data_IF_760155524215
#
_entry.id   IF_760155524215
#
_cell.length_a   1.000
_cell.length_b   1.000
_cell.length_c   1.000
_cell.angle_alpha   90.00
_cell.angle_beta   90.00
_cell.angle_gamma   90.00
#
_symmetry.space_group_name_H-M   'P 1'
#
loop_
_entity.id
_entity.type
_entity.pdbx_description
1 polymer ?
#
# COMPACT_ATOMS: atom_id res chain seq x y z
N UNK A 1 22.51 6.29 -0.20
CA UNK A 1 21.38 5.25 1.00
C UNK A 1 20.33 4.45 -0.44
N UNK A 2 20.37 3.39 -0.29
CA UNK A 2 19.66 2.53 -1.20
C UNK A 2 18.26 2.91 -0.50
N UNK A 3 17.27 1.85 -1.87
CA UNK A 3 16.35 1.93 -1.59
C UNK A 3 15.81 0.38 -1.23
N UNK A 4 15.44 -0.02 -0.64
CA UNK A 4 14.80 -2.12 -0.19
C UNK A 4 13.61 -1.80 -0.59
N UNK A 5 13.36 -3.10 -0.52
CA UNK A 5 11.74 -3.93 -0.23
C UNK A 5 11.48 -4.30 1.18
N UNK A 6 10.79 -3.83 1.96
CA UNK A 6 10.32 -4.03 3.25
C UNK A 6 8.88 -4.46 3.57
N UNK A 7 8.82 -5.21 4.35
CA UNK A 7 7.65 -5.22 5.61
C UNK A 7 7.55 -4.59 6.96
N UNK A 8 6.63 -3.17 6.61
CA UNK A 8 6.99 -2.18 7.70
C UNK A 8 6.12 -2.41 8.42
N UNK A 9 5.67 -2.00 9.48
CA UNK A 9 5.20 -1.87 10.47
C UNK A 9 4.48 -0.66 11.46
N UNK A 10 3.70 0.58 11.35
CA UNK A 10 3.56 1.51 12.19
C UNK A 10 3.46 1.23 13.87
N UNK A 11 4.60 2.35 14.06
CA UNK A 11 5.52 2.15 15.58
C UNK A 11 3.61 2.36 16.62
N UNK A 12 3.34 1.58 17.39
CA UNK A 12 2.74 1.46 18.45
C UNK A 12 3.11 1.31 19.95
N UNK A 13 3.03 1.98 20.99
CA UNK A 13 3.94 1.84 22.33
C UNK A 13 3.40 0.72 22.99
N UNK A 14 2.29 0.19 22.61
CA UNK A 14 1.32 -0.76 23.70
C UNK A 14 1.99 -1.98 22.82
N UNK A 15 2.32 -2.10 21.69
CA UNK A 15 2.75 -3.58 21.06
C UNK A 15 3.85 -3.54 21.22
N UNK A 16 5.02 -2.28 21.00
CA UNK A 16 6.31 -2.48 20.12
C UNK A 16 7.37 -1.92 22.07
N UNK A 17 6.42 -1.67 22.62
CA UNK A 17 7.00 -0.84 23.88
C UNK A 17 7.15 0.44 24.12
N UNK A 18 7.02 1.09 25.14
CA UNK A 18 7.20 2.40 25.59
C UNK A 18 8.98 2.48 24.98
N UNK A 19 9.48 4.11 24.41
CA UNK A 19 10.37 4.02 24.31
C UNK A 19 11.06 5.74 25.40
N UNK A 20 11.22 5.13 26.62
CA UNK A 20 11.72 6.27 27.18
C UNK A 20 12.53 7.21 27.40
N UNK A 21 13.54 6.80 25.85
CA UNK A 21 14.60 7.57 25.80
C UNK A 21 14.45 8.68 24.73
N UNK A 22 13.38 8.71 25.00
CA UNK A 22 13.02 10.61 24.18
C UNK A 22 13.06 10.82 22.51
N UNK A 23 13.23 9.41 22.21
CA UNK A 23 13.73 9.34 20.86
C UNK A 23 12.46 9.17 20.13
N UNK A 24 12.56 9.85 19.05
CA UNK A 24 10.95 10.35 18.80
C UNK A 24 10.30 9.16 17.30
N UNK A 25 10.14 7.69 17.78
CA UNK A 25 9.91 7.07 16.99
C UNK A 25 8.37 6.60 16.58
N UNK A 26 7.69 7.36 17.61
CA UNK A 26 6.33 7.90 17.81
C UNK A 26 5.62 8.19 16.26
N UNK A 27 4.85 7.42 15.86
CA UNK A 27 4.64 8.11 14.18
C UNK A 27 5.76 7.63 13.08
N UNK A 28 6.76 6.86 13.27
CA UNK A 28 7.65 5.98 12.43
C UNK A 28 7.49 4.64 12.07
N UNK A 29 7.75 4.13 10.46
CA UNK A 29 7.21 2.57 10.50
C UNK A 29 8.49 1.92 11.16
N UNK A 30 8.66 0.69 11.97
CA UNK A 30 9.69 -0.36 12.28
C UNK A 30 9.98 -1.02 10.61
N UNK A 31 10.87 -1.25 10.15
CA UNK A 31 11.38 -2.60 9.48
C UNK A 31 11.25 -3.44 10.36
N UNK A 32 10.35 -4.50 10.14
CA UNK A 32 10.30 -6.09 10.73
C UNK A 32 11.34 -7.15 9.53
N UNK A 33 11.26 -6.74 8.94
CA UNK A 33 12.02 -7.80 7.57
C UNK A 33 12.11 -7.17 6.18
N UNK A 34 13.39 -7.35 5.29
CA UNK A 34 14.01 -6.64 4.15
C UNK A 34 13.96 -7.63 3.46
N UNK A 35 13.60 -7.71 1.79
CA UNK A 35 13.59 -9.04 0.82
C UNK A 35 14.78 -8.28 -0.18
N UNK A 36 15.23 -8.80 -1.02
CA UNK A 36 15.78 -8.73 -1.69
C UNK A 36 14.71 -8.91 -3.32
N UNK A 37 15.01 -8.68 -4.23
CA UNK A 37 14.58 -8.82 -5.35
C UNK A 37 13.93 -10.70 -5.53
N UNK A 38 15.34 -11.52 -5.59
CA UNK A 38 15.16 -13.06 -5.68
C UNK A 38 14.20 -13.55 -4.69
N UNK A 39 13.69 -13.02 -3.68
CA UNK A 39 13.32 -13.19 -2.39
C UNK A 39 12.01 -13.18 -2.26
N UNK A 40 11.81 -12.03 -3.04
CA UNK A 40 10.03 -11.25 -3.75
C UNK A 40 9.46 -12.46 -4.69
N UNK A 41 10.28 -12.30 -5.78
CA UNK A 41 9.79 -13.63 -6.92
C UNK A 41 9.44 -14.79 -6.49
N UNK A 42 10.19 -14.97 -5.01
CA UNK A 42 9.77 -16.59 -5.34
C UNK A 42 8.54 -16.69 -3.51
N UNK A 43 7.92 -15.45 -3.78
CA UNK A 43 7.06 -15.33 -2.72
C UNK A 43 7.28 -15.39 -1.11
N UNK A 44 8.64 -15.37 -0.59
CA UNK A 44 9.20 -15.57 0.68
C UNK A 44 8.53 -14.48 1.46
N UNK A 45 8.26 -13.22 1.49
CA UNK A 45 7.39 -12.41 2.49
C UNK A 45 6.19 -12.67 3.18
N UNK A 46 5.55 -14.08 2.02
CA UNK A 46 4.28 -14.40 2.04
C UNK A 46 3.45 -14.81 3.47
N UNK A 47 4.65 -15.53 4.06
CA UNK A 47 4.46 -16.20 5.78
C UNK A 47 4.39 -15.73 6.17
N UNK A 48 5.58 -14.09 6.87
CA UNK A 48 5.63 -13.19 7.72
C UNK A 48 4.68 -12.62 7.75
N UNK A 49 4.15 -12.10 6.41
CA UNK A 49 2.44 -11.04 6.07
C UNK A 49 1.62 -11.82 6.72
N UNK A 50 1.32 -13.01 6.56
CA UNK A 50 0.22 -13.45 6.95
C UNK A 50 0.00 -13.85 8.41
N UNK A 51 1.46 -14.06 8.73
CA UNK A 51 1.77 -14.22 10.38
C UNK A 51 1.31 -12.61 11.20
N UNK A 52 1.87 -11.29 10.84
CA UNK A 52 1.62 -10.62 11.32
C UNK A 52 0.31 -10.13 10.89
N UNK A 53 -0.84 -10.81 9.67
CA UNK A 53 -2.37 -10.27 9.66
C UNK A 53 -2.57 -10.92 11.11
N UNK A 54 -2.64 -12.22 11.03
CA UNK A 54 -3.23 -13.07 11.92
C UNK A 54 -3.23 -12.75 13.18
N UNK A 55 -1.85 -11.95 13.97
CA UNK A 55 -1.33 -12.06 14.72
C UNK A 55 -2.15 -10.46 15.73
N UNK A 56 -2.50 -9.52 14.35
CA UNK A 56 -3.04 -8.31 14.46
C UNK A 56 -4.77 -9.23 14.73
N UNK A 57 -5.39 -9.58 14.09
CA UNK A 57 -6.69 -10.05 14.13
C UNK A 57 -7.48 -10.75 15.65
N UNK A 58 -6.15 -11.53 15.92
CA UNK A 58 -6.45 -12.13 16.88
C UNK A 58 -6.14 -11.65 18.41
N UNK A 59 -5.05 -10.73 18.52
CA UNK A 59 -4.58 -10.11 19.54
C UNK A 59 -5.53 -8.88 19.54
N UNK A 60 -6.06 -8.36 18.77
CA UNK A 60 -6.73 -6.76 18.61
C UNK A 60 -8.47 -7.19 17.79
N UNK A 61 -9.23 -8.31 17.97
CA UNK A 61 -10.29 -8.52 17.23
C UNK A 61 -11.61 -7.82 17.29
N UNK A 62 -11.60 -6.91 18.37
CA UNK A 62 -12.71 -5.54 18.53
C UNK A 62 -12.37 -5.02 19.08
N UNK A 63 -10.82 -3.80 18.13
CA UNK A 63 -11.04 -2.54 18.59
C UNK A 63 -11.98 -1.49 17.73
N UNK A 64 -12.97 -1.45 18.36
CA UNK A 64 -13.38 -0.03 18.36
C UNK A 64 -12.67 0.74 18.78
N UNK A 65 -12.97 1.87 17.46
CA UNK A 65 -12.12 3.11 17.40
C UNK A 65 -11.81 4.33 18.64
N UNK A 66 -12.76 3.66 19.67
CA UNK A 66 -12.51 4.45 21.06
C UNK A 66 -12.67 3.88 22.12
N UNK A 67 -11.06 2.83 22.47
CA UNK A 67 -10.91 2.57 23.42
C UNK A 67 -9.63 3.24 23.80
N UNK A 68 -9.88 3.86 24.89
CA UNK A 68 -8.53 4.73 25.44
C UNK A 68 -7.58 4.13 25.73
N UNK A 69 -7.22 3.13 26.02
CA UNK A 69 -5.98 2.22 26.46
C UNK A 69 -5.48 2.13 25.09
N UNK A 70 -6.50 1.72 24.04
CA UNK A 70 -6.00 0.95 22.95
C UNK A 70 -5.48 2.65 21.72
N UNK A 71 -5.64 3.55 22.15
CA UNK A 71 -5.44 4.73 21.49
C UNK A 71 -3.69 5.10 21.19
N UNK A 72 -3.28 5.15 20.21
CA UNK A 72 -2.19 5.72 19.42
C UNK A 72 -1.92 6.77 20.18
N UNK A 73 -0.87 7.32 20.96
CA UNK A 73 -0.23 8.85 21.41
C UNK A 73 -0.22 9.97 20.57
N UNK A 74 0.03 9.79 19.18
CA UNK A 74 0.05 10.70 18.01
C UNK A 74 -0.81 10.41 16.76
N UNK A 75 -1.15 9.76 16.63
CA UNK A 75 -1.67 9.47 15.54
C UNK A 75 -3.15 8.84 15.79
N UNK A 76 -4.61 9.63 15.75
CA UNK A 76 -5.95 9.24 16.46
C UNK A 76 -6.29 8.27 15.37
N UNK A 77 -5.96 8.00 14.14
CA UNK A 77 -6.56 6.89 13.41
C UNK A 77 -5.99 5.63 13.06
N UNK A 78 -4.58 5.48 13.96
CA UNK A 78 -3.61 4.55 14.13
C UNK A 78 -4.16 2.92 13.31
N UNK A 79 -5.37 2.63 13.95
CA UNK A 79 -6.30 1.17 13.69
C UNK A 79 -6.68 1.17 12.15
N UNK A 80 -7.20 2.44 11.72
CA UNK A 80 -7.87 2.83 10.31
C UNK A 80 -6.30 2.81 9.36
N UNK A 81 -4.98 2.66 9.68
CA UNK A 81 -4.16 2.81 9.24
C UNK A 81 -3.29 1.35 9.02
N UNK A 82 -3.72 1.03 9.92
CA UNK A 82 -2.80 -0.69 10.34
C UNK A 82 -4.05 -1.10 9.42
N UNK A 83 -5.14 -1.13 9.72
CA UNK A 83 -6.14 -2.34 8.84
C UNK A 83 -5.81 -2.37 7.45
N UNK A 84 -5.56 -1.07 6.80
CA UNK A 84 -5.46 -0.92 5.46
C UNK A 84 -4.34 -0.98 4.73
N UNK A 85 -3.00 -0.44 5.83
CA UNK A 85 -1.81 -0.05 5.12
C UNK A 85 -0.75 -1.25 5.71
N UNK A 86 -1.10 -1.48 7.12
CA UNK A 86 0.00 -2.17 7.92
C UNK A 86 0.15 -4.01 6.71
N UNK A 87 0.84 -4.55 6.49
CA UNK A 87 1.15 -6.08 6.56
C UNK A 87 0.83 -6.21 4.91
N UNK A 88 2.03 -4.58 3.99
CA UNK A 88 1.71 -4.63 2.64
C UNK A 88 3.60 -4.53 2.37
N UNK A 89 4.08 -5.00 1.63
CA UNK A 89 5.77 -4.63 1.23
C UNK A 89 5.53 -3.75 0.60
N UNK A 90 6.52 -2.72 0.96
CA UNK A 90 6.66 -1.03 0.49
C UNK A 90 8.53 -0.95 0.21
N UNK A 91 8.37 -0.46 -0.61
CA UNK A 91 9.49 0.52 -1.11
C UNK A 91 10.03 1.29 0.00
N UNK A 92 11.05 1.14 0.42
CA UNK A 92 11.35 1.75 1.85
C UNK A 92 12.93 2.78 1.55
N UNK A 93 13.32 3.97 2.18
CA UNK A 93 14.64 4.09 2.90
C UNK A 93 14.70 3.89 3.90
N UNK A 94 15.55 2.82 4.46
CA UNK A 94 16.17 2.39 5.80
C UNK A 94 16.89 3.41 6.63
N UNK A 95 16.39 3.73 8.09
CA UNK A 95 17.33 4.50 8.53
C UNK A 95 17.60 3.78 10.00
N UNK A 96 18.92 3.65 10.54
CA UNK A 96 19.08 2.72 11.60
C UNK A 96 19.65 3.74 12.79
N UNK A 97 19.34 3.12 13.95
CA UNK A 97 19.27 4.30 15.04
C UNK A 97 20.44 3.36 15.67
N UNK A 98 21.24 4.26 16.31
CA UNK A 98 22.11 3.92 17.25
C UNK A 98 21.62 2.97 18.32
N UNK A 99 20.28 2.71 18.74
CA UNK A 99 19.91 2.03 19.63
C UNK A 99 19.27 0.73 19.13
N UNK A 100 19.77 0.17 17.73
CA UNK A 100 19.68 -0.93 17.00
C UNK A 100 18.16 -0.68 16.39
N UNK A 101 17.26 -0.14 16.56
CA UNK A 101 15.97 -0.14 16.00
C UNK A 101 15.94 0.55 14.59
N UNK A 102 15.44 0.09 13.55
CA UNK A 102 15.39 0.25 11.94
C UNK A 102 13.92 0.78 11.86
N UNK A 103 14.40 2.28 11.76
CA UNK A 103 12.93 2.46 11.22
C UNK A 103 13.18 2.68 9.44
N UNK A 104 12.06 3.41 8.87
CA UNK A 104 11.34 2.78 7.54
C UNK A 104 10.65 3.87 7.00
N UNK A 105 11.43 4.75 5.89
CA UNK A 105 10.76 5.87 5.18
C UNK A 105 10.04 4.94 4.10
N UNK A 106 8.71 5.11 3.97
CA UNK A 106 7.89 4.47 2.87
C UNK A 106 8.23 5.75 1.52
N UNK A 107 8.62 5.46 0.51
CA UNK A 107 8.51 5.77 -0.68
C UNK A 107 7.41 5.16 -1.91
N UNK A 108 7.06 3.98 -1.84
CA UNK A 108 5.88 3.55 -2.38
C UNK A 108 4.59 4.57 -2.35
N UNK A 109 4.41 5.78 -2.16
CA UNK A 109 3.49 6.68 -2.23
C UNK A 109 3.19 6.96 -3.73
N UNK A 110 4.69 7.58 -4.25
CA UNK A 110 4.41 8.09 -5.52
C UNK A 110 4.22 7.22 -6.48
N UNK A 111 4.57 5.53 -6.27
CA UNK A 111 4.09 4.89 -7.14
C UNK A 111 2.90 4.42 -6.98
N UNK A 112 1.82 4.40 -5.69
CA UNK A 112 0.70 4.34 -5.64
C UNK A 112 -0.26 5.43 -6.79
N UNK A 113 0.07 6.87 -6.56
CA UNK A 113 -0.37 7.62 -7.22
C UNK A 113 -0.38 7.42 -8.89
N UNK A 114 1.05 7.16 -9.41
CA UNK A 114 1.33 6.50 -10.82
C UNK A 114 0.59 5.79 -11.37
N UNK A 115 0.12 4.14 -10.00
CA UNK A 115 -0.62 3.16 -10.33
C UNK A 115 -2.09 3.30 -10.75
N UNK A 116 -2.80 4.72 -9.75
CA UNK A 116 -3.86 4.92 -9.95
C UNK A 116 -4.13 5.78 -10.98
N UNK A 117 -3.41 6.42 -11.42
CA UNK A 117 -3.77 7.00 -12.69
C UNK A 117 -3.32 6.40 -13.96
N UNK A 118 -2.62 5.65 -13.91
CA UNK A 118 -2.86 4.31 -15.05
C UNK A 118 -3.51 3.51 -14.71
N UNK A 119 -4.05 2.99 -14.28
CA UNK A 119 -5.56 1.94 -14.13
C UNK A 119 -6.60 2.54 -14.17
N UNK A 120 -6.91 4.17 -14.16
CA UNK A 120 -7.96 4.66 -14.41
C UNK A 120 -7.75 4.86 -16.39
N UNK A 121 -6.75 4.85 -16.81
CA UNK A 121 -6.72 5.46 -18.08
C UNK A 121 -6.88 3.90 -19.01
N UNK A 122 -6.54 2.88 -18.58
CA UNK A 122 -7.16 1.37 -18.45
C UNK A 122 -8.22 0.88 -18.59
N UNK A 123 -8.82 1.67 -17.77
CA UNK A 123 -10.44 1.38 -17.40
C UNK A 123 -11.20 2.39 -18.62
N UNK A 124 -10.72 3.36 -18.51
CA UNK A 124 -11.23 4.42 -19.75
C UNK A 124 -11.21 3.37 -21.47
N UNK A 125 -9.73 2.99 -21.59
CA UNK A 125 -9.71 2.63 -23.20
C UNK A 125 -10.23 1.09 -23.16
N UNK A 126 -10.95 0.73 -22.23
CA UNK A 126 -11.37 -0.84 -21.67
C UNK A 126 -12.75 -0.39 -22.37
N UNK A 127 -13.07 0.45 -21.73
CA UNK A 127 -14.68 0.85 -21.64
C UNK A 127 -14.83 1.29 -23.56
N UNK A 128 -14.13 2.25 -23.71
CA UNK A 128 -13.74 2.58 -25.13
C UNK A 128 -13.86 1.40 -25.78
N UNK A 129 -12.91 -0.16 -25.82
CA UNK A 129 -12.82 -1.01 -26.54
C UNK A 129 -14.24 -1.54 -26.36
N UNK A 130 -14.82 -1.96 -25.78
CA UNK A 130 -16.47 -2.38 -25.34
C UNK A 130 -17.45 -1.73 -26.25
N UNK A 131 -17.52 -0.42 -26.26
CA UNK A 131 -18.19 0.73 -26.83
C UNK A 131 -17.78 0.29 -28.65
N UNK A 132 -16.89 0.01 -28.84
CA UNK A 132 -16.61 -0.70 -30.32
C UNK A 132 -17.00 -2.00 -30.67
N UNK A 133 -17.23 -2.88 -29.73
CA UNK A 133 -17.43 -3.91 -29.94
C UNK A 133 -19.22 -4.51 -30.32
N UNK A 134 -20.07 -3.34 -30.50
CA UNK A 134 -21.22 -2.91 -30.83
C UNK A 134 -21.47 -3.22 -32.16
N UNK A 135 -22.68 -3.53 -33.13
CA UNK A 135 -22.73 -3.58 -34.24
C UNK A 135 -22.42 -2.42 -34.89
N UNK A 136 -23.29 -1.34 -34.34
CA UNK A 136 -23.49 0.05 -34.77
C UNK A 136 -22.22 0.60 -35.18
N UNK A 137 -21.46 0.72 -34.13
CA UNK A 137 -20.01 1.09 -34.23
C UNK A 137 -19.13 0.21 -35.46
N UNK A 138 -18.81 -0.67 -35.55
CA UNK A 138 -18.64 -1.64 -36.28
C UNK A 138 -19.08 -0.96 -37.65
N UNK A 139 -20.14 -0.83 -38.22
CA UNK A 139 -20.75 -0.22 -39.60
C UNK A 139 -20.43 0.98 -39.64
N UNK A 140 -20.66 1.58 -38.92
CA UNK A 140 -20.35 3.37 -38.76
C UNK A 140 -18.82 3.32 -38.92
N UNK A 141 -17.63 2.64 -38.35
CA UNK A 141 -16.27 2.88 -38.90
C UNK A 141 -15.92 1.71 -40.24
N UNK A 142 -16.79 1.02 -40.86
CA UNK A 142 -17.31 0.64 -42.02
C UNK A 142 -17.23 1.58 -43.50
N UNK A 143 -18.15 2.38 -43.04
CA UNK A 143 -18.84 3.77 -43.90
C UNK A 143 -17.75 4.61 -43.91
N UNK A 144 -17.45 5.41 -42.63
CA UNK A 144 -16.60 6.72 -42.30
C UNK A 144 -15.40 6.36 -42.39
N UNK A 145 -14.71 5.14 -42.07
CA UNK A 145 -13.17 4.46 -41.99
C UNK A 145 -12.56 5.30 -40.40
N UNK A 146 -13.83 6.25 -39.88
CA UNK A 146 -13.44 6.15 -38.12
C UNK A 146 -14.36 5.99 -37.48
N UNK A 147 -13.79 5.64 -35.66
CA UNK A 147 -15.14 5.14 -35.35
C UNK A 147 -15.59 6.80 -34.51
N UNK A 148 -17.38 6.45 -33.82
CA UNK A 148 -17.90 7.17 -33.60
C UNK A 148 -17.57 8.24 -32.58
N UNK A 149 -18.13 9.22 -32.85
CA UNK A 149 -17.41 10.16 -31.56
C UNK A 149 -17.31 9.43 -30.15
N UNK A 150 -18.36 9.16 -29.44
CA UNK A 150 -18.80 8.39 -28.31
C UNK A 150 -17.53 7.37 -27.89
N UNK A 151 -17.05 6.65 -28.77
CA UNK A 151 -15.92 5.42 -28.85
C UNK A 151 -14.56 6.16 -29.48
N UNK A 152 -14.42 7.86 -29.50
CA UNK A 152 -12.69 7.77 -30.05
C UNK A 152 -12.38 8.10 -28.74
N UNK A 153 -10.89 7.55 -28.96
CA UNK A 153 -9.83 7.65 -27.64
C UNK A 153 -9.58 9.37 -27.18
N UNK A 154 -9.80 9.57 -25.97
CA UNK A 154 -10.04 10.80 -25.83
C UNK A 154 -8.46 11.22 -25.84
N UNK A 155 -7.85 12.13 -26.59
CA UNK A 155 -6.48 12.51 -26.94
C UNK A 155 -5.87 13.23 -25.40
#
# INVERSE_FOLDING_TARGET
MGLELAICELYHPYIHGYDNNNNNIYGHYLINETYSSEEFYNNEQDELLDIIKEGYETRFPNVKINNSELSHPFINNYWSIVKKDNHVLDIVQKIEKDTGETLAIKKTFWLKIFQRRWRNILKERQHIINMRKCPKAITYRQIYGDWPEYCRIMK
#
